data_IF_982292166298
#
_entry.id   IF_982292166298
#
_cell.length_a   1.000
_cell.length_b   1.000
_cell.length_c   1.000
_cell.angle_alpha   90.00
_cell.angle_beta   90.00
_cell.angle_gamma   90.00
#
_symmetry.space_group_name_H-M   'P 1'
#
loop_
_entity.id
_entity.type
_entity.pdbx_description
1 polymer ?
#
# COMPACT_ATOMS: atom_id res chain seq x y z
N UNK A 1 33.44 13.56 -26.78
CA UNK A 1 32.59 12.65 -25.47
C UNK A 1 31.33 13.23 -24.85
N UNK A 2 30.03 12.92 -25.63
CA UNK A 2 28.64 13.49 -24.82
C UNK A 2 28.82 13.27 -23.42
N UNK A 3 28.84 14.36 -22.22
CA UNK A 3 27.96 13.29 -21.07
C UNK A 3 26.83 13.24 -20.85
N UNK A 4 26.36 12.55 -20.81
CA UNK A 4 24.55 12.53 -20.34
C UNK A 4 24.68 12.68 -18.95
N UNK A 5 23.75 13.78 -18.33
CA UNK A 5 23.28 14.46 -17.71
C UNK A 5 22.23 12.81 -16.72
N UNK A 6 23.09 12.57 -15.95
CA UNK A 6 22.34 11.86 -14.47
C UNK A 6 21.26 12.33 -13.97
N UNK A 7 20.16 12.80 -14.88
CA UNK A 7 19.00 14.28 -14.13
C UNK A 7 17.53 13.44 -14.71
N UNK A 8 17.18 12.62 -15.06
CA UNK A 8 16.47 11.90 -15.50
C UNK A 8 15.55 10.52 -15.02
N UNK A 9 15.87 10.08 -13.59
CA UNK A 9 16.09 8.95 -13.31
C UNK A 9 15.06 9.42 -12.26
N UNK A 10 15.09 10.79 -10.89
CA UNK A 10 14.99 10.67 -9.22
C UNK A 10 13.77 11.30 -9.65
N UNK A 11 13.19 11.78 -10.30
CA UNK A 11 11.52 12.39 -10.47
C UNK A 11 10.67 10.99 -10.57
N UNK A 12 10.80 10.05 -11.29
CA UNK A 12 10.13 8.90 -11.74
C UNK A 12 10.07 8.01 -10.50
N UNK A 13 11.65 8.03 -9.90
CA UNK A 13 11.45 7.13 -8.45
C UNK A 13 10.45 7.56 -7.72
N UNK A 14 10.73 8.79 -7.15
CA UNK A 14 9.92 9.45 -6.14
C UNK A 14 8.48 8.86 -6.33
N UNK A 15 8.01 9.66 -7.76
CA UNK A 15 6.61 9.25 -8.14
C UNK A 15 6.13 7.81 -8.11
N UNK A 16 7.13 7.02 -8.41
CA UNK A 16 6.91 5.82 -8.61
C UNK A 16 6.64 4.88 -6.87
N UNK A 17 7.46 5.45 -5.74
CA UNK A 17 7.03 5.15 -4.51
C UNK A 17 5.92 6.03 -3.97
N UNK A 18 5.33 7.03 -4.15
CA UNK A 18 4.52 7.48 -3.97
C UNK A 18 3.20 6.52 -4.61
N UNK A 19 2.98 6.25 -5.82
CA UNK A 19 2.02 5.38 -6.70
C UNK A 19 2.08 3.80 -5.66
N UNK A 20 2.94 3.30 -5.52
CA UNK A 20 3.23 1.98 -4.97
C UNK A 20 2.66 1.87 -3.87
N UNK A 21 3.24 2.89 -2.95
CA UNK A 21 2.25 3.56 -1.25
C UNK A 21 0.77 3.73 -1.49
N UNK A 22 0.15 4.14 -2.51
CA UNK A 22 -0.52 4.61 -2.44
C UNK A 22 -1.78 3.26 -2.90
N UNK A 23 -1.26 2.49 -3.91
CA UNK A 23 -1.84 1.37 -4.16
C UNK A 23 -2.09 0.13 -2.82
N UNK A 24 -0.82 0.04 -2.05
CA UNK A 24 -0.45 -0.82 -0.86
C UNK A 24 -1.34 0.17 0.12
N UNK A 25 -2.08 1.20 0.32
CA UNK A 25 -2.88 1.81 1.44
C UNK A 25 -4.16 1.28 1.04
N UNK A 26 -4.35 1.60 -0.52
CA UNK A 26 -6.17 0.84 -0.76
C UNK A 26 -5.86 -0.45 -0.71
N UNK A 27 -5.02 -0.97 -0.94
CA UNK A 27 -5.39 -2.73 -0.59
C UNK A 27 -5.45 -2.87 1.09
N UNK A 28 -4.67 -2.29 1.48
CA UNK A 28 -4.86 -2.18 3.39
C UNK A 28 -6.26 -1.89 3.51
N UNK A 29 -7.10 -0.59 2.74
CA UNK A 29 -8.39 -0.19 3.00
C UNK A 29 -9.31 -1.37 2.73
N UNK A 30 -9.14 -1.68 1.23
CA UNK A 30 -10.33 -3.07 1.23
C UNK A 30 -10.21 -4.16 1.90
N UNK A 31 -9.19 -4.65 2.20
CA UNK A 31 -8.63 -5.71 3.44
C UNK A 31 -9.93 -5.74 4.78
N UNK A 32 -9.53 -4.26 5.36
CA UNK A 32 -9.85 -3.61 6.67
C UNK A 32 -11.74 -4.02 6.58
N UNK A 33 -12.06 -3.06 5.21
CA UNK A 33 -13.27 -2.82 5.06
C UNK A 33 -14.51 -4.34 4.63
N UNK A 34 -13.80 -4.90 4.16
CA UNK A 34 -14.08 -6.54 3.56
C UNK A 34 -14.40 -7.03 4.95
N UNK A 35 -12.90 -7.56 6.03
CA UNK A 35 -13.49 -7.87 7.41
C UNK A 35 -14.33 -7.43 7.94
N UNK A 36 -14.79 -6.31 7.94
CA UNK A 36 -15.92 -5.22 8.42
C UNK A 36 -17.09 -6.02 8.13
N UNK A 37 -16.86 -5.95 7.07
CA UNK A 37 -17.94 -6.40 6.08
C UNK A 37 -18.86 -7.44 6.22
N UNK A 38 -17.54 -8.53 6.19
CA UNK A 38 -18.13 -10.15 7.10
C UNK A 38 -18.57 -10.34 7.89
N UNK A 39 -17.85 -9.41 8.85
CA UNK A 39 -18.65 -8.76 10.64
C UNK A 39 -20.57 -9.05 10.75
N UNK A 40 -20.90 -7.99 9.86
CA UNK A 40 -22.20 -7.67 9.48
C UNK A 40 -23.13 -8.28 8.83
N UNK A 41 -22.44 -9.51 8.02
CA UNK A 41 -22.71 -9.97 6.79
C UNK A 41 -23.63 -8.79 5.52
N UNK A 42 -22.79 -8.10 4.97
CA UNK A 42 -22.61 -7.22 3.89
C UNK A 42 -21.97 -7.64 2.76
N UNK A 43 -23.01 -8.41 2.19
CA UNK A 43 -22.09 -8.83 1.01
C UNK A 43 -22.02 -8.07 -0.39
N UNK A 44 -22.76 -6.53 0.37
CA UNK A 44 -23.31 -5.85 -0.75
C UNK A 44 -22.06 -5.04 -0.84
N UNK A 45 -21.43 -4.83 -0.12
CA UNK A 45 -19.67 -4.10 0.73
C UNK A 45 -18.58 -4.87 -0.55
N UNK A 46 -18.56 -6.10 -0.47
CA UNK A 46 -17.66 -6.78 -0.46
C UNK A 46 -17.83 -6.87 -2.08
N UNK A 47 -18.87 -6.78 -2.75
CA UNK A 47 -19.25 -6.67 -4.28
C UNK A 47 -18.35 -5.18 -4.23
N UNK A 48 -18.61 -4.59 -3.77
CA UNK A 48 -18.46 -2.86 -4.13
C UNK A 48 -16.98 -2.78 -3.89
N UNK A 49 -16.34 -3.65 -2.71
CA UNK A 49 -14.82 -3.90 -2.73
C UNK A 49 -14.01 -4.16 -4.29
N UNK A 50 -14.97 -4.79 -5.20
CA UNK A 50 -13.99 -5.50 -6.68
C UNK A 50 -13.58 -6.21 -6.24
N UNK A 51 -14.09 -7.26 -5.12
CA UNK A 51 -13.89 -8.32 -4.75
C UNK A 51 -14.30 -9.73 -5.79
N UNK A 52 -13.54 -10.30 -6.47
CA UNK A 52 -14.02 -11.88 -7.11
C UNK A 52 -14.72 -12.72 -6.19
N UNK A 53 -15.62 -13.02 -6.98
CA UNK A 53 -16.59 -13.92 -6.45
C UNK A 53 -16.02 -14.82 -5.42
N UNK A 54 -15.30 -15.88 -6.11
CA UNK A 54 -14.56 -16.72 -5.52
C UNK A 54 -13.52 -16.32 -4.62
N UNK A 55 -13.45 -15.02 -4.30
CA UNK A 55 -12.45 -14.40 -3.19
C UNK A 55 -13.01 -14.58 -2.14
N UNK A 56 -14.69 -14.36 -2.23
CA UNK A 56 -15.66 -13.35 -1.46
C UNK A 56 -15.85 -14.65 -0.75
N UNK A 57 -16.09 -16.18 -1.65
CA UNK A 57 -16.76 -16.83 -0.87
C UNK A 57 -15.54 -17.93 -0.30
N UNK A 58 -14.42 -17.43 -0.27
CA UNK A 58 -13.05 -17.87 0.67
C UNK A 58 -13.28 -17.31 2.27
N UNK A 59 -13.38 -15.86 1.91
CA UNK A 59 -13.50 -15.19 3.37
C UNK A 59 -14.38 -15.45 3.79
N UNK A 60 -15.81 -15.57 3.55
CA UNK A 60 -16.96 -16.11 4.08
C UNK A 60 -16.86 -17.44 4.51
N UNK A 61 -16.00 -18.70 3.98
CA UNK A 61 -15.61 -19.92 4.74
C UNK A 61 -14.64 -19.77 5.89
N UNK A 62 -13.95 -18.68 5.72
CA UNK A 62 -12.99 -18.30 6.71
C UNK A 62 -13.89 -17.90 8.01
N UNK A 63 -14.71 -17.01 7.84
CA UNK A 63 -15.33 -16.41 9.05
C UNK A 63 -16.30 -17.32 9.22
N UNK A 64 -17.17 -18.22 8.63
CA UNK A 64 -17.82 -19.28 9.22
C UNK A 64 -17.31 -20.37 10.13
N UNK A 65 -15.63 -20.27 10.20
CA UNK A 65 -15.02 -21.15 10.46
C UNK A 65 -14.60 -20.42 11.96
N UNK A 66 -14.95 -19.45 12.10
CA UNK A 66 -14.55 -18.17 13.00
C UNK A 66 -13.17 -17.77 13.08
N UNK A 67 -12.65 -17.36 11.93
CA UNK A 67 -11.55 -16.65 11.22
C UNK A 67 -11.56 -15.57 10.70
N UNK A 68 -11.02 -14.11 11.11
CA UNK A 68 -10.58 -13.12 10.06
C UNK A 68 -10.91 -13.65 8.58
N UNK A 69 -11.81 -12.95 7.87
CA UNK A 69 -11.37 -13.27 6.19
C UNK A 69 -10.08 -13.01 5.81
N UNK A 70 -9.25 -11.80 5.99
CA UNK A 70 -7.71 -11.29 6.30
C UNK A 70 -7.61 -11.44 7.35
N UNK A 71 -6.18 -12.13 7.89
CA UNK A 71 -5.51 -12.34 9.32
C UNK A 71 -4.90 -10.77 9.02
N UNK A 72 -4.91 -10.68 10.61
CA UNK A 72 -4.29 -9.47 11.45
C UNK A 72 -2.94 -9.57 11.07
N UNK A 73 -2.12 -10.28 11.19
CA UNK A 73 -0.47 -11.01 10.64
C UNK A 73 -0.36 -10.06 9.34
N UNK A 74 -1.33 -10.28 8.31
CA UNK A 74 -1.42 -10.19 6.70
C UNK A 74 -1.33 -8.33 6.85
N UNK A 75 -2.36 -7.93 7.38
CA UNK A 75 -2.85 -6.63 7.79
C UNK A 75 -1.67 -5.48 8.07
N UNK A 76 -0.93 -6.16 9.69
CA UNK A 76 -0.04 -5.35 9.92
C UNK A 76 1.19 -5.76 9.17
N UNK A 77 1.80 -7.02 8.58
CA UNK A 77 2.92 -6.74 7.48
C UNK A 77 2.45 -5.39 6.26
N UNK A 78 1.73 -5.50 5.81
CA UNK A 78 1.29 -4.33 4.66
C UNK A 78 1.16 -3.15 5.75
N UNK A 79 1.14 -2.81 6.66
CA UNK A 79 1.46 -1.24 7.43
C UNK A 79 2.74 -1.20 7.85
N UNK A 80 3.61 -2.35 8.01
CA UNK A 80 5.13 -2.10 8.18
C UNK A 80 5.57 -1.92 6.58
N UNK A 81 5.45 -2.21 5.55
CA UNK A 81 6.05 -1.74 4.42
C UNK A 81 5.52 -0.87 4.01
N UNK A 82 4.06 -0.26 4.20
CA UNK A 82 3.69 1.39 3.97
C UNK A 82 4.81 2.11 4.65
N UNK A 83 4.76 1.81 5.67
CA UNK A 83 5.72 2.86 6.81
C UNK A 83 7.01 2.87 6.31
N UNK A 84 7.10 1.89 5.98
CA UNK A 84 9.11 1.29 5.58
C UNK A 84 9.04 2.52 4.19
N UNK A 85 7.93 2.36 3.60
CA UNK A 85 8.91 2.88 2.37
C UNK A 85 8.44 4.52 2.04
N UNK A 86 7.21 4.68 3.05
CA UNK A 86 6.93 6.35 3.21
C UNK A 86 8.70 6.83 4.16
N UNK A 87 8.91 6.09 5.28
CA UNK A 87 10.24 6.25 5.56
C UNK A 87 11.00 6.47 4.50
N UNK A 88 11.33 5.78 4.02
CA UNK A 88 12.44 6.05 2.62
C UNK A 88 12.15 6.93 2.02
N UNK A 89 10.95 7.00 1.33
CA UNK A 89 10.86 8.41 0.17
C UNK A 89 10.88 10.11 1.33
N UNK A 90 10.73 9.48 2.97
CA UNK A 90 11.04 11.18 3.29
C UNK A 90 12.68 11.22 3.74
N UNK A 91 13.28 10.31 3.98
CA UNK A 91 15.01 10.11 3.84
C UNK A 91 15.19 10.83 2.84
N UNK A 92 15.28 9.92 1.72
CA UNK A 92 15.54 10.14 0.30
C UNK A 92 15.72 11.52 -0.31
N UNK A 93 13.86 12.33 0.30
CA UNK A 93 13.75 13.48 -0.18
C UNK A 93 14.43 14.48 0.70
N UNK A 94 14.98 14.21 2.06
CA UNK A 94 15.82 14.85 2.89
C UNK A 94 17.31 15.25 2.76
N UNK A 95 18.07 13.98 2.20
CA UNK A 95 19.67 14.30 1.50
C UNK A 95 19.97 14.51 0.17
N UNK A 96 18.32 15.96 -0.01
CA UNK A 96 18.45 16.54 -1.20
C UNK A 96 18.71 17.64 -0.63
N UNK A 97 17.85 18.23 0.53
CA UNK A 97 18.11 19.83 1.12
C UNK A 97 19.45 20.49 1.44
N UNK A 98 19.72 19.19 2.07
CA UNK A 98 21.27 19.23 2.29
C UNK A 98 22.48 19.67 1.62
N UNK A 99 21.85 19.30 0.20
CA UNK A 99 23.32 19.57 -0.83
C UNK A 99 22.90 20.48 -2.10
N UNK A 100 21.85 21.50 -1.60
CA UNK A 100 21.79 22.62 -2.46
C UNK A 100 22.19 23.93 -1.79
N UNK A 101 22.35 23.90 -0.36
CA UNK A 101 23.09 24.89 0.54
C UNK A 101 24.38 24.82 0.81
N UNK A 102 25.23 24.22 -0.30
CA UNK A 102 26.58 24.18 -0.24
C UNK A 102 27.41 24.57 -1.56
N UNK A 103 26.32 25.22 -2.39
CA UNK A 103 26.96 25.81 -3.81
C UNK A 103 26.46 27.17 -3.58
N UNK A 104 27.11 28.04 -3.01
CA UNK A 104 27.34 29.72 -2.95
C UNK A 104 29.09 29.87 -2.88
#
# INVERSE_FOLDING_TARGET
>A
MKRIPLRSVDRDDNQHLQDEIEKLESAQSVMLEANRALEVGDELTLIRLGLDPARISELEQRHQAGKKGFPDYVIRNLSHTIQQLQEYRRTSGQHRGDKEEFAE
#
